data_IF_924711699480
#
_entry.id   IF_924711699480
#
_cell.length_a   1.000
_cell.length_b   1.000
_cell.length_c   1.000
_cell.angle_alpha   90.00
_cell.angle_beta   90.00
_cell.angle_gamma   90.00
#
_symmetry.space_group_name_H-M   'P 1'
#
loop_
_entity.id
_entity.type
_entity.pdbx_description
1 polymer ?
#
# COMPACT_ATOMS: atom_id res chain seq x y z
N UNK A 1 -5.25 15.11 -3.59
CA UNK A 1 -6.58 14.47 -2.60
C UNK A 1 -7.42 14.91 -3.40
N UNK A 2 -8.29 13.82 -3.03
CA UNK A 2 -9.77 13.80 -3.57
C UNK A 2 -10.85 15.03 -3.00
N UNK A 3 -11.25 16.05 -4.34
CA UNK A 3 -12.22 16.75 -4.44
C UNK A 3 -13.97 16.17 -3.12
N UNK A 4 -13.90 16.63 -1.80
CA UNK A 4 -15.11 16.56 -1.18
C UNK A 4 -16.16 17.91 -1.13
N UNK A 5 -17.62 17.50 -1.27
CA UNK A 5 -18.79 18.77 -1.14
C UNK A 5 -18.66 18.54 0.48
N UNK A 6 -18.76 20.32 0.66
CA UNK A 6 -19.00 21.03 1.85
C UNK A 6 -20.12 20.26 2.08
N UNK A 7 -21.49 19.87 1.71
CA UNK A 7 -22.12 19.09 2.09
C UNK A 7 -21.96 18.08 3.20
N UNK A 8 -22.41 17.97 4.47
CA UNK A 8 -22.41 17.09 5.47
C UNK A 8 -23.49 15.88 5.23
N UNK A 9 -23.11 14.48 5.52
CA UNK A 9 -24.21 13.76 5.63
C UNK A 9 -24.53 13.65 7.21
N UNK A 10 -25.91 13.76 7.06
CA UNK A 10 -26.24 13.02 9.06
C UNK A 10 -25.79 12.04 9.38
N UNK A 11 -25.08 12.33 10.66
CA UNK A 11 -24.41 10.92 11.40
C UNK A 11 -24.73 9.77 11.42
N UNK A 12 -25.94 9.61 11.46
CA UNK A 12 -26.32 8.65 11.29
C UNK A 12 -26.87 7.30 10.36
N UNK A 13 -27.06 8.74 9.16
CA UNK A 13 -26.62 8.28 8.01
C UNK A 13 -25.21 7.56 7.58
N UNK A 14 -24.32 8.48 7.64
CA UNK A 14 -23.45 7.97 7.89
C UNK A 14 -22.87 6.74 8.54
N UNK A 15 -23.29 6.39 9.84
CA UNK A 15 -22.52 5.08 10.48
C UNK A 15 -23.59 3.90 9.44
N UNK A 16 -25.04 4.11 9.35
CA UNK A 16 -25.55 3.38 8.33
C UNK A 16 -24.51 2.84 6.88
N UNK A 17 -23.92 4.30 6.53
CA UNK A 17 -23.41 3.73 5.22
C UNK A 17 -21.64 3.02 5.26
N UNK A 18 -21.37 3.15 6.28
CA UNK A 18 -20.16 2.43 6.99
C UNK A 18 -20.12 0.89 7.32
N UNK A 19 -21.48 0.84 8.05
CA UNK A 19 -21.98 -0.67 8.55
C UNK A 19 -22.16 -1.30 6.78
N UNK A 20 -22.88 -0.74 6.00
CA UNK A 20 -23.10 -1.51 4.45
C UNK A 20 -22.14 -1.38 3.59
N UNK A 21 -20.54 -0.48 4.16
CA UNK A 21 -19.36 -0.53 3.30
C UNK A 21 -18.59 -1.99 3.63
N UNK A 22 -19.04 -2.00 4.96
CA UNK A 22 -17.88 -3.11 5.93
C UNK A 22 -18.21 -4.40 5.31
N UNK A 23 -19.47 -4.89 5.53
CA UNK A 23 -20.81 -6.14 5.36
C UNK A 23 -19.89 -6.25 3.61
N UNK A 24 -19.91 -5.26 2.58
CA UNK A 24 -19.88 -5.69 1.29
C UNK A 24 -18.33 -5.75 0.36
N UNK A 25 -17.24 -5.51 1.81
CA UNK A 25 -16.10 -5.82 2.07
C UNK A 25 -15.86 -7.36 2.67
N UNK A 26 -16.67 -7.75 3.36
CA UNK A 26 -16.59 -8.77 4.50
C UNK A 26 -17.19 -9.63 3.48
N UNK A 27 -17.95 -9.66 2.47
CA UNK A 27 -18.36 -10.97 1.47
C UNK A 27 -16.83 -11.46 0.82
N UNK A 28 -16.82 -13.15 1.17
CA UNK A 28 -15.85 -13.69 0.41
C UNK A 28 -16.09 -13.73 -1.15
N UNK A 29 -15.69 -13.39 -1.58
CA UNK A 29 -15.39 -13.13 -3.57
C UNK A 29 -14.69 -14.01 -4.04
N UNK A 30 -14.32 -14.43 -5.26
CA UNK A 30 -13.63 -14.54 -6.41
C UNK A 30 -12.76 -13.14 -6.70
N UNK A 31 -11.42 -13.90 -7.44
CA UNK A 31 -10.69 -12.65 -7.51
C UNK A 31 -11.22 -11.74 -8.53
N UNK A 32 -11.86 -11.99 -9.88
CA UNK A 32 -12.81 -11.31 -10.24
C UNK A 32 -14.20 -11.13 -9.98
N UNK A 33 -14.66 -11.35 -9.37
CA UNK A 33 -16.09 -10.51 -8.84
C UNK A 33 -15.14 -9.26 -7.49
N UNK A 34 -14.09 -9.76 -7.00
CA UNK A 34 -13.53 -8.51 -6.70
C UNK A 34 -13.54 -7.45 -7.22
N UNK A 35 -12.55 -7.90 -8.29
CA UNK A 35 -11.77 -6.53 -9.25
C UNK A 35 -13.34 -5.82 -9.96
N UNK A 36 -14.24 -6.71 -10.52
CA UNK A 36 -15.69 -5.55 -11.40
C UNK A 36 -16.09 -5.03 -9.50
N UNK A 37 -16.58 -5.68 -8.48
CA UNK A 37 -16.70 -4.85 -7.68
C UNK A 37 -15.81 -3.29 -7.34
N UNK A 38 -14.55 -3.70 -7.41
CA UNK A 38 -13.55 -2.56 -7.22
C UNK A 38 -13.52 -1.44 -8.19
N UNK A 39 -13.77 -1.63 -9.39
CA UNK A 39 -14.23 -0.94 -10.48
C UNK A 39 -15.44 0.06 -10.78
N UNK A 40 -16.35 -1.08 -10.11
CA UNK A 40 -17.51 -0.36 -9.85
C UNK A 40 -17.77 0.69 -8.72
N UNK A 41 -17.07 0.80 -7.78
CA UNK A 41 -16.87 1.39 -6.17
C UNK A 41 -16.01 3.14 -6.84
N UNK A 42 -15.18 2.51 -7.26
CA UNK A 42 -14.00 3.35 -7.59
C UNK A 42 -13.30 3.92 -9.27
N UNK A 43 -13.43 5.05 -8.95
CA UNK A 43 -13.21 6.08 -10.26
C UNK A 43 -11.28 5.58 -10.89
N UNK A 44 -10.95 5.43 -12.20
CA UNK A 44 -9.53 4.95 -12.27
C UNK A 44 -8.77 5.98 -11.64
N UNK A 45 -8.95 6.47 -11.14
CA UNK A 45 -8.09 8.12 -10.54
C UNK A 45 -7.59 7.25 -9.13
N UNK A 46 -9.12 6.81 -8.47
CA UNK A 46 -8.81 6.49 -7.42
C UNK A 46 -8.42 4.98 -6.78
N UNK A 47 -8.77 4.25 -7.46
CA UNK A 47 -8.05 2.97 -7.68
C UNK A 47 -6.56 3.07 -7.68
N UNK A 48 -5.73 3.89 -8.56
CA UNK A 48 -4.40 4.04 -8.86
C UNK A 48 -3.52 5.05 -7.09
N UNK A 49 -4.79 5.46 -6.55
CA UNK A 49 -4.19 6.25 -5.81
C UNK A 49 -4.71 5.14 -4.62
N UNK A 50 -5.34 4.21 -4.34
CA UNK A 50 -5.40 3.21 -3.16
C UNK A 50 -4.43 2.89 -3.02
N UNK A 51 -4.21 2.30 -4.23
CA UNK A 51 -3.10 1.02 -4.43
C UNK A 51 -1.63 1.89 -4.11
N UNK A 52 -1.44 3.19 -4.37
CA UNK A 52 -0.11 3.93 -4.05
C UNK A 52 -0.59 4.22 -2.73
N UNK A 53 -1.39 4.53 -1.43
CA UNK A 53 -1.42 4.37 -0.35
C UNK A 53 -1.12 2.88 0.36
N UNK A 54 -1.89 2.08 -0.06
CA UNK A 54 -1.26 0.83 0.17
C UNK A 54 0.35 0.67 -0.09
N UNK A 55 0.73 0.48 -0.82
CA UNK A 55 2.30 0.64 -1.25
C UNK A 55 2.76 1.44 0.02
N UNK A 56 2.47 2.27 -0.05
CA UNK A 56 2.98 3.47 0.93
C UNK A 56 3.63 3.48 1.89
N UNK A 57 2.00 2.86 2.68
CA UNK A 57 1.97 2.44 4.33
C UNK A 57 3.03 1.41 4.32
N UNK A 58 3.25 0.18 3.66
CA UNK A 58 3.88 -0.99 3.60
C UNK A 58 5.30 -0.57 3.63
N UNK A 59 5.87 0.65 2.67
CA UNK A 59 7.12 0.74 2.72
C UNK A 59 7.45 1.64 3.65
N UNK A 60 6.85 2.59 4.15
CA UNK A 60 6.97 3.13 5.51
C UNK A 60 7.03 1.82 6.73
N UNK A 61 6.58 0.80 6.95
CA UNK A 61 6.58 -0.36 8.06
C UNK A 61 7.94 -1.33 8.01
N UNK A 62 8.14 -1.19 6.48
CA UNK A 62 9.62 -1.85 5.95
C UNK A 62 10.98 -0.98 6.49
N UNK A 63 10.72 0.40 6.85
CA UNK A 63 11.93 1.39 6.51
C UNK A 63 12.73 1.59 6.08
N UNK A 64 11.84 1.70 4.83
CA UNK A 64 12.13 2.17 3.25
C UNK A 64 12.99 3.62 3.45
N UNK A 65 13.65 4.00 3.25
CA UNK A 65 13.80 5.93 2.82
C UNK A 65 12.94 6.34 1.90
N UNK A 66 12.80 7.46 2.51
CA UNK A 66 11.81 8.21 2.04
C UNK A 66 11.63 8.82 0.36
N UNK A 67 13.15 8.91 -0.13
CA UNK A 67 13.46 9.60 -0.84
C UNK A 67 12.88 8.21 -1.80
N UNK A 68 13.64 6.97 -1.72
CA UNK A 68 13.29 5.51 -2.63
C UNK A 68 11.52 5.54 -2.53
N UNK A 69 11.00 5.62 -1.57
CA UNK A 69 9.35 5.14 -1.86
C UNK A 69 8.64 6.23 -2.71
N UNK A 70 9.30 7.68 -2.76
CA UNK A 70 9.07 8.88 -3.60
C UNK A 70 9.07 8.50 -5.26
N UNK A 71 10.22 7.49 -5.29
CA UNK A 71 10.64 7.38 -6.65
C UNK A 71 10.19 5.66 -6.99
N UNK A 72 9.97 5.15 -6.14
CA UNK A 72 9.18 3.91 -6.03
C UNK A 72 7.65 4.16 -6.84
N UNK A 73 7.19 4.80 -6.27
CA UNK A 73 5.06 4.96 -6.10
C UNK A 73 5.14 6.20 -6.96
N UNK A 74 5.81 7.09 -6.99
CA UNK A 74 5.76 8.21 -8.13
C UNK A 74 4.86 9.17 -7.25
N UNK A 75 5.21 9.34 -6.01
CA UNK A 75 4.40 10.23 -5.20
C UNK A 75 5.31 11.67 -4.32
N UNK A 76 4.58 12.54 -4.35
CA UNK A 76 5.03 13.70 -3.68
C UNK A 76 5.54 13.52 -2.37
N UNK A 77 7.16 14.15 -1.88
CA UNK A 77 7.26 14.19 -0.52
C UNK A 77 6.34 14.81 0.89
N UNK A 78 5.23 15.73 -0.36
CA UNK A 78 4.83 16.07 0.35
C UNK A 78 3.75 15.09 0.79
N UNK A 79 3.31 14.38 0.02
CA UNK A 79 2.02 12.98 0.26
C UNK A 79 2.81 12.26 1.13
N UNK A 80 4.13 11.91 1.05
CA UNK A 80 4.40 10.95 2.05
C UNK A 80 4.54 11.39 3.32
N UNK A 81 5.25 12.90 3.59
CA UNK A 81 5.30 13.57 5.02
C UNK A 81 3.95 12.97 6.03
N UNK A 82 2.92 14.07 4.84
CA UNK A 82 1.67 13.80 5.89
C UNK A 82 1.35 11.77 5.77
N UNK A 83 1.50 11.13 5.45
CA UNK A 83 0.99 9.80 5.60
C UNK A 83 1.78 8.58 6.77
N UNK A 84 3.20 9.71 7.02
CA UNK A 84 4.21 9.20 7.82
C UNK A 84 3.51 9.86 9.54
N UNK A 85 3.31 10.83 9.19
CA UNK A 85 2.83 11.40 10.05
C UNK A 85 1.29 10.98 10.57
N UNK A 86 0.10 10.19 9.63
CA UNK A 86 -0.97 9.66 10.04
C UNK A 86 -0.51 8.33 10.69
N UNK A 87 0.19 7.65 10.30
CA UNK A 87 0.54 6.60 10.72
C UNK A 87 1.37 6.66 12.41
N UNK A 88 2.19 7.49 12.43
CA UNK A 88 3.15 8.33 13.76
C UNK A 88 1.97 7.81 14.59
N UNK A 89 0.64 8.76 14.48
CA UNK A 89 -0.63 9.36 15.53
C UNK A 89 -1.47 8.40 16.08
N UNK A 90 -1.47 7.47 14.59
CA UNK A 90 -2.70 6.19 14.72
C UNK A 90 -1.51 5.39 15.22
N UNK A 91 -1.16 4.76 16.08
CA UNK A 91 -0.56 3.71 16.66
C UNK A 91 -0.62 2.35 16.42
N UNK A 92 -2.47 2.04 16.59
CA UNK A 92 -3.06 0.84 16.58
C UNK A 92 -3.42 0.46 15.02
N UNK A 93 -3.27 1.36 14.25
CA UNK A 93 -2.96 1.17 12.68
C UNK A 93 -1.51 0.81 12.33
N UNK A 94 -0.65 1.18 12.89
CA UNK A 94 0.81 0.88 12.51
C UNK A 94 1.31 -0.71 12.89
N UNK A 95 0.20 -1.28 14.18
CA UNK A 95 0.64 -2.19 14.77
C UNK A 95 -0.17 -3.12 14.07
N UNK A 96 -1.48 -3.12 13.43
CA UNK A 96 -2.06 -3.52 12.72
C UNK A 96 -1.98 -4.10 11.14
N UNK A 97 -1.21 -2.94 10.56
CA UNK A 97 -0.42 -3.43 9.51
C UNK A 97 0.82 -3.62 9.59
N UNK A 98 1.71 -3.63 10.66
CA UNK A 98 2.53 -4.35 11.04
C UNK A 98 2.49 -6.21 11.07
N UNK A 99 1.61 -6.00 12.05
CA UNK A 99 1.23 -7.62 11.75
C UNK A 99 0.34 -8.05 10.73
N UNK A 100 -0.13 -7.31 9.66
CA UNK A 100 -0.58 -7.60 8.42
C UNK A 100 0.23 -8.54 7.46
N UNK A 101 1.84 -7.32 7.16
CA UNK A 101 2.62 -7.56 6.80
C UNK A 101 3.67 -8.71 6.97
N UNK A 102 3.50 -9.14 8.24
CA UNK A 102 4.54 -10.64 8.53
C UNK A 102 3.30 -11.82 8.34
N UNK A 103 2.66 -11.51 6.92
CA UNK A 103 2.16 -12.84 6.34
C UNK A 103 3.09 -12.99 4.87
N UNK A 104 3.78 -13.94 4.90
CA UNK A 104 4.60 -14.10 4.50
C UNK A 104 4.05 -14.14 2.88
N UNK A 105 2.75 -14.44 2.56
CA UNK A 105 2.32 -13.89 0.66
C UNK A 105 2.24 -12.54 0.59
N UNK A 106 2.16 -11.72 1.50
CA UNK A 106 2.03 -10.13 1.14
C UNK A 106 4.14 -9.75 0.73
N UNK A 107 4.54 -10.52 1.47
CA UNK A 107 6.17 -10.09 1.40
C UNK A 107 6.70 -10.14 0.20
N UNK A 108 6.31 -11.73 -0.17
CA UNK A 108 6.39 -12.07 -1.62
C UNK A 108 6.13 -11.28 -3.16
N UNK A 109 4.96 -11.27 -2.68
CA UNK A 109 4.57 -9.99 -3.98
C UNK A 109 4.97 -8.71 -4.28
N UNK A 110 5.59 -8.02 -2.70
CA UNK A 110 6.48 -6.61 -2.73
C UNK A 110 7.53 -7.02 -2.75
N UNK A 111 8.36 -7.78 -2.45
CA UNK A 111 9.75 -8.43 -3.06
C UNK A 111 9.67 -8.20 -4.51
N UNK A 112 8.94 -9.14 -5.03
CA UNK A 112 9.06 -8.85 -6.57
C UNK A 112 8.62 -7.55 -7.59
N UNK A 113 7.40 -6.65 -6.52
CA UNK A 113 7.82 -5.36 -6.93
C UNK A 113 8.78 -4.26 -7.21
N UNK A 114 9.24 -5.05 -5.62
CA UNK A 114 10.27 -4.01 -5.35
C UNK A 114 11.45 -4.55 -6.47
N UNK A 115 11.92 -5.99 -6.85
CA UNK A 115 12.85 -6.03 -7.58
C UNK A 115 12.83 -5.75 -9.10
N UNK A 116 11.09 -5.36 -9.61
CA UNK A 116 10.52 -4.87 -10.93
C UNK A 116 11.42 -3.37 -11.12
N UNK A 117 10.96 -2.87 -9.73
CA UNK A 117 11.22 -1.07 -9.87
C UNK A 117 12.84 -0.74 -9.61
N UNK A 118 13.46 -1.52 -8.91
CA UNK A 118 14.69 -1.49 -8.36
C UNK A 118 15.45 -2.56 -8.18
N UNK A 119 15.42 -3.45 -9.24
CA UNK A 119 16.32 -4.44 -9.37
C UNK A 119 17.13 -3.70 -10.20
N UNK A 120 18.44 -4.42 -10.10
CA UNK A 120 19.57 -4.55 -11.37
C UNK A 120 19.45 -4.68 -12.28
N UNK A 121 19.53 -3.75 -12.92
CA UNK A 121 19.38 -3.63 -14.34
C UNK A 121 18.25 -2.13 -14.65
N UNK A 122 18.14 -1.90 -13.63
CA UNK A 122 16.69 -0.40 -13.76
C UNK A 122 18.04 0.77 -14.09
N UNK A 123 17.61 1.51 -15.33
CA UNK A 123 18.33 2.63 -14.78
C UNK A 123 17.91 3.48 -14.01
N UNK A 124 18.96 4.20 -13.53
CA UNK A 124 19.10 5.50 -12.66
C UNK A 124 18.96 5.05 -10.85
N UNK A 125 18.99 3.69 -10.85
CA UNK A 125 18.76 3.08 -9.65
C UNK A 125 20.26 2.60 -9.08
N UNK A 126 20.74 3.13 -7.87
CA UNK A 126 21.70 2.47 -7.12
C UNK A 126 22.04 1.20 -7.52
N UNK A 127 22.95 0.81 -8.26
CA UNK A 127 23.04 -0.73 -8.31
C UNK A 127 23.76 -1.38 -7.49
N UNK A 128 24.58 -1.10 -6.41
CA UNK A 128 25.05 -1.31 -5.46
C UNK A 128 24.05 -1.96 -4.38
N UNK A 129 23.25 -0.79 -3.94
CA UNK A 129 21.93 -1.28 -3.19
C UNK A 129 21.12 -1.91 -3.60
N UNK A 130 20.64 -2.26 -5.07
CA UNK A 130 19.47 -2.92 -5.89
C UNK A 130 20.53 -4.41 -5.48
N UNK A 131 21.91 -4.57 -5.69
CA UNK A 131 22.52 -6.19 -5.84
C UNK A 131 22.46 -6.26 -3.86
N UNK A 132 22.70 -5.55 -3.23
CA UNK A 132 22.04 -5.72 -2.02
C UNK A 132 21.34 -6.22 -1.22
N UNK A 133 20.14 -5.73 -2.22
CA UNK A 133 18.41 -5.76 -1.79
C UNK A 133 18.21 -7.15 -2.28
N UNK A 134 18.46 -7.64 -3.58
CA UNK A 134 18.09 -8.30 -4.39
C UNK A 134 18.55 -9.81 -3.89
N UNK A 135 20.27 -9.75 -2.94
CA UNK A 135 20.87 -10.73 -2.95
C UNK A 135 19.88 -11.09 -1.62
N UNK A 136 19.28 -10.19 -0.79
CA UNK A 136 19.00 -10.62 0.81
C UNK A 136 17.72 -10.81 0.22
N UNK A 137 16.65 -11.02 -0.63
CA UNK A 137 15.53 -11.29 -1.13
C UNK A 137 15.99 -12.56 -1.44
N UNK A 138 16.90 -12.96 -2.47
CA UNK A 138 17.11 -14.60 -2.43
C UNK A 138 17.20 -15.71 -1.65
N UNK A 139 18.31 -14.78 -0.29
CA UNK A 139 18.53 -15.52 1.14
C UNK A 139 17.68 -15.99 1.64
N UNK A 140 16.53 -14.95 1.48
CA UNK A 140 14.96 -15.44 2.36
C UNK A 140 14.12 -16.58 1.39
N UNK A 141 13.98 -16.54 0.30
CA UNK A 141 13.43 -17.51 -0.75
C UNK A 141 14.20 -18.54 0.08
N UNK A 142 15.47 -18.79 -0.39
CA UNK A 142 16.48 -20.24 0.09
C UNK A 142 16.12 -20.83 1.10
N UNK A 143 15.56 -20.06 2.36
CA UNK A 143 15.43 -20.49 3.88
C UNK A 143 13.70 -20.74 3.79
N UNK A 144 12.76 -20.33 2.65
CA UNK A 144 11.80 -20.79 2.74
C UNK A 144 10.75 -19.74 4.10
N UNK A 145 10.92 -18.47 4.60
CA UNK A 145 10.81 -17.47 4.90
C UNK A 145 9.82 -16.80 3.80
#
# INVERSE_FOLDING_TARGET
MVRLSARQLDKYVQQRLYELLFEMFSIKRSEKDFDNFFMSLFSGNERVMLIKRIGLIYLLIKGVTTSNICDILKISPSTLSKYSLILDKNKNAYDYFGKLVKKVRLVNILEEVIDTLYGPGTPGVNWSEAWKTKKRILKRKEIGL
#
